data_IF_359550991392
#
_entry.id   IF_359550991392
#
_cell.length_a   1.000
_cell.length_b   1.000
_cell.length_c   1.000
_cell.angle_alpha   90.00
_cell.angle_beta   90.00
_cell.angle_gamma   90.00
#
_symmetry.space_group_name_H-M   'P 1'
#
loop_
_entity.id
_entity.type
_entity.pdbx_description
1 polymer ?
#
# COMPACT_ATOMS: atom_id res chain seq x y z
N UNK A 1 5.85 20.03 -21.06
CA UNK A 1 5.48 18.54 -20.39
C UNK A 1 5.80 19.20 -18.93
N UNK A 2 4.53 19.02 -17.86
CA UNK A 2 5.52 19.41 -16.49
C UNK A 2 5.55 17.91 -15.50
N UNK A 3 6.81 17.89 -15.69
CA UNK A 3 7.79 17.10 -14.49
C UNK A 3 6.99 17.16 -12.92
N UNK A 4 5.98 16.36 -12.89
CA UNK A 4 5.28 15.98 -11.52
C UNK A 4 6.65 15.79 -10.32
N UNK A 5 7.13 16.44 -9.86
CA UNK A 5 8.03 16.49 -9.10
C UNK A 5 7.47 15.19 -7.77
N UNK A 6 7.78 14.28 -7.34
CA UNK A 6 7.16 13.14 -6.32
C UNK A 6 7.25 13.49 -5.10
N UNK A 7 6.51 14.34 -4.93
CA UNK A 7 6.30 14.75 -3.17
C UNK A 7 5.61 13.67 -2.34
N UNK A 8 6.06 13.80 -1.48
CA UNK A 8 5.62 12.74 -0.15
C UNK A 8 4.27 12.73 0.00
N UNK A 9 3.57 13.75 -0.05
CA UNK A 9 2.04 13.55 -0.09
C UNK A 9 1.77 13.12 -0.89
N UNK A 10 2.18 13.12 -2.40
CA UNK A 10 1.01 12.75 -3.80
C UNK A 10 1.61 10.97 -3.34
N UNK A 11 3.03 10.84 -2.45
CA UNK A 11 3.37 9.03 -2.66
C UNK A 11 2.11 8.18 -1.72
N UNK A 12 1.65 9.49 -0.35
CA UNK A 12 0.87 8.45 0.29
C UNK A 12 -0.56 8.44 -0.22
N UNK A 13 -0.69 9.79 -1.02
CA UNK A 13 -2.29 9.73 -1.91
C UNK A 13 -2.18 8.30 -2.92
N UNK A 14 -0.90 7.95 -3.33
CA UNK A 14 -0.82 7.14 -4.61
C UNK A 14 -0.89 5.61 -3.41
N UNK A 15 -0.25 5.47 -2.06
CA UNK A 15 -0.72 4.24 -1.78
C UNK A 15 -1.58 4.31 -1.16
N UNK A 16 -2.46 4.74 -0.38
CA UNK A 16 -3.80 4.56 -0.21
C UNK A 16 -4.86 4.20 -0.80
N UNK A 17 -4.98 5.31 -2.54
CA UNK A 17 -5.38 4.30 -3.24
C UNK A 17 -5.54 3.06 -4.03
N UNK A 18 -3.73 2.49 -4.15
CA UNK A 18 -3.43 1.41 -4.63
C UNK A 18 -3.89 0.58 -3.35
N UNK A 19 -3.73 0.85 -1.88
CA UNK A 19 -4.56 -0.02 -1.07
C UNK A 19 -6.06 -0.61 -1.24
N UNK A 20 -6.75 0.67 -1.03
CA UNK A 20 -8.09 0.74 -1.83
C UNK A 20 -8.54 -0.32 -2.58
N UNK A 21 -7.79 -0.34 -3.83
CA UNK A 21 -8.01 -1.09 -4.96
C UNK A 21 -7.33 -2.60 -4.33
N UNK A 22 -6.13 -2.73 -3.54
CA UNK A 22 -6.09 -4.25 -3.03
C UNK A 22 -7.17 -4.80 -2.71
N UNK A 23 -7.29 -4.21 -1.31
CA UNK A 23 -8.76 -4.56 -0.43
C UNK A 23 -10.38 -4.94 -1.47
N UNK A 24 -10.42 -4.02 -2.49
CA UNK A 24 -11.52 -4.58 -3.66
C UNK A 24 -11.20 -5.74 -3.77
N UNK A 25 -10.00 -6.19 -4.67
CA UNK A 25 -9.18 -7.10 -5.38
C UNK A 25 -9.32 -8.20 -4.25
N UNK A 26 -8.93 -8.23 -3.01
CA UNK A 26 -8.97 -9.87 -2.15
C UNK A 26 -10.26 -10.06 -2.15
N UNK A 27 -11.70 -8.72 -1.61
CA UNK A 27 -13.29 -9.18 -1.75
C UNK A 27 -13.88 -9.87 -2.79
N UNK A 28 -13.15 -9.67 -3.98
CA UNK A 28 -13.53 -9.96 -5.52
C UNK A 28 -13.51 -11.38 -5.53
N UNK A 29 -11.82 -12.11 -4.86
CA UNK A 29 -11.03 -13.11 -4.94
C UNK A 29 -11.92 -13.89 -3.88
N UNK A 30 -12.09 -13.82 -2.60
CA UNK A 30 -13.15 -14.03 -1.42
C UNK A 30 -14.67 -14.44 -2.29
N UNK A 31 -15.14 -13.66 -2.68
CA UNK A 31 -16.33 -14.03 -3.32
C UNK A 31 -16.21 -15.22 -4.56
N UNK A 32 -15.09 -15.05 -5.21
CA UNK A 32 -14.90 -15.83 -6.09
C UNK A 32 -14.47 -17.38 -5.73
N UNK A 33 -13.88 -17.49 -4.64
CA UNK A 33 -13.56 -18.33 -3.72
C UNK A 33 -14.91 -19.41 -3.01
N UNK A 34 -15.62 -18.22 -2.79
CA UNK A 34 -16.99 -18.93 -2.40
C UNK A 34 -18.37 -19.52 -3.14
N UNK A 35 -17.81 -19.48 -4.68
CA UNK A 35 -18.79 -20.08 -5.92
C UNK A 35 -18.67 -21.39 -5.74
N UNK A 36 -19.96 -21.99 -6.01
CA UNK A 36 -19.80 -23.21 -6.11
C UNK A 36 -19.34 -24.32 -7.75
N UNK A 37 -19.21 -23.22 -8.40
CA UNK A 37 -18.40 -23.26 -9.51
C UNK A 37 -17.51 -22.29 -9.81
N UNK A 38 -16.15 -22.40 -9.22
CA UNK A 38 -14.64 -21.16 -9.33
C UNK A 38 -14.75 -21.64 -10.89
N UNK A 39 -14.48 -20.31 -11.13
CA UNK A 39 -13.48 -20.28 -12.53
C UNK A 39 -11.94 -20.08 -11.73
N UNK A 40 -10.94 -21.19 -12.36
CA UNK A 40 -10.03 -21.54 -11.71
C UNK A 40 -9.14 -20.19 -12.46
N UNK A 41 -9.38 -19.99 -13.31
CA UNK A 41 -8.92 -19.23 -14.56
C UNK A 41 -8.88 -17.72 -13.93
N UNK A 42 -10.00 -16.94 -14.03
CA UNK A 42 -10.10 -15.31 -13.00
C UNK A 42 -9.97 -16.07 -11.85
N UNK A 43 -9.75 -16.76 -11.23
CA UNK A 43 -9.36 -16.96 -9.29
C UNK A 43 -7.44 -16.15 -9.72
N UNK A 44 -6.94 -17.66 -10.83
CA UNK A 44 -5.80 -17.03 -11.17
C UNK A 44 -5.52 -15.71 -11.53
N UNK A 45 -6.37 -15.11 -12.16
CA UNK A 45 -6.14 -13.51 -12.97
C UNK A 45 -5.75 -12.22 -11.58
N UNK A 46 -7.10 -12.85 -10.66
CA UNK A 46 -7.06 -11.88 -9.90
C UNK A 46 -6.24 -12.08 -9.03
N UNK A 47 -6.04 -13.16 -8.57
CA UNK A 47 -4.38 -13.15 -7.87
C UNK A 47 -3.14 -12.73 -8.43
N UNK A 48 -2.86 -12.68 -9.42
CA UNK A 48 -1.63 -11.84 -9.88
C UNK A 48 -2.06 -10.54 -10.08
N UNK A 49 -3.16 -10.20 -10.43
CA UNK A 49 -3.60 -8.19 -10.47
C UNK A 49 -3.27 -8.21 -8.84
N UNK A 50 -4.57 -8.88 -7.94
CA UNK A 50 -3.52 -8.46 -6.18
C UNK A 50 -1.91 -8.51 -6.04
N UNK A 51 -0.92 -9.30 -6.48
CA UNK A 51 0.20 -9.51 -6.40
C UNK A 51 0.94 -8.03 -7.07
N UNK A 52 0.85 -7.91 -8.10
CA UNK A 52 1.03 -6.52 -8.90
C UNK A 52 0.50 -5.29 -8.05
N UNK A 53 -0.75 -5.28 -7.27
CA UNK A 53 -1.01 -4.64 -6.84
C UNK A 53 -0.28 -3.95 -4.76
N UNK A 54 -0.23 -5.67 -4.42
CA UNK A 54 1.43 -5.49 -3.33
C UNK A 54 2.16 -4.83 -4.13
N UNK A 55 2.88 -5.44 -4.92
CA UNK A 55 4.22 -5.09 -5.23
C UNK A 55 4.44 -3.27 -5.60
N UNK A 56 3.30 -2.68 -6.47
CA UNK A 56 3.07 -1.50 -6.21
C UNK A 56 3.14 -0.49 -5.16
N UNK A 57 2.88 -1.38 -3.81
CA UNK A 57 2.39 -0.22 -3.18
C UNK A 57 3.67 -0.57 -2.29
N UNK A 58 4.65 -1.69 -2.35
CA UNK A 58 6.26 -1.86 -1.76
C UNK A 58 6.79 -0.68 -2.42
N UNK A 59 7.00 -0.76 -3.91
CA UNK A 59 7.92 0.15 -4.60
C UNK A 59 7.37 1.32 -4.42
N UNK A 60 6.07 2.15 -4.11
CA UNK A 60 5.95 3.41 -3.95
C UNK A 60 5.91 3.67 -1.76
N UNK A 61 6.02 2.38 -1.39
CA UNK A 61 6.42 2.83 0.48
C UNK A 61 8.22 3.31 0.51
N UNK A 62 8.80 2.38 -0.42
CA UNK A 62 10.33 2.17 -0.85
C UNK A 62 10.58 3.91 -0.90
N UNK A 63 10.24 4.06 -2.47
CA UNK A 63 10.24 5.88 -2.26
C UNK A 63 10.09 6.72 -1.33
N UNK A 64 8.97 6.76 -0.97
CA UNK A 64 8.23 7.44 0.32
C UNK A 64 9.40 7.18 1.14
N UNK A 65 9.93 6.13 1.90
CA UNK A 65 11.31 5.96 2.49
C UNK A 65 12.26 7.31 2.65
N UNK A 66 12.69 6.52 1.07
CA UNK A 66 13.73 7.38 0.38
C UNK A 66 13.61 9.40 0.67
N UNK A 67 12.31 9.40 0.39
CA UNK A 67 12.18 10.78 0.11
C UNK A 67 12.08 11.61 1.71
N UNK A 68 11.62 11.06 2.05
CA UNK A 68 11.10 11.56 3.80
C UNK A 68 11.76 10.41 5.10
N UNK A 69 13.40 10.43 5.52
CA UNK A 69 13.92 9.73 5.99
C UNK A 69 13.83 10.04 7.55
N UNK A 70 13.09 11.19 7.66
CA UNK A 70 12.65 11.34 8.96
C UNK A 70 12.06 10.25 9.75
N UNK A 71 13.19 10.05 10.78
CA UNK A 71 13.01 8.63 11.83
C UNK A 71 12.31 9.46 12.48
N UNK A 72 10.81 8.70 12.66
CA UNK A 72 9.84 9.31 13.86
C UNK A 72 10.13 9.31 14.92
N UNK A 73 10.40 10.82 15.50
CA UNK A 73 10.88 10.99 16.70
C UNK A 73 10.01 10.06 17.98
N UNK A 74 10.33 9.53 18.60
CA UNK A 74 9.75 8.44 19.36
C UNK A 74 10.43 9.16 20.13
N UNK A 75 9.30 9.72 21.27
CA UNK A 75 9.33 10.69 21.96
C UNK A 75 10.81 10.57 23.10
N UNK A 76 11.86 11.36 22.82
CA UNK A 76 12.89 11.35 24.00
C UNK A 76 12.79 12.89 24.56
N UNK A 77 11.42 13.02 25.15
CA UNK A 77 11.33 14.63 26.04
C UNK A 77 10.46 14.54 27.03
N UNK A 78 10.16 13.51 27.64
CA UNK A 78 9.81 14.03 29.21
C UNK A 78 9.93 13.07 30.18
N UNK A 79 11.36 12.79 30.44
CA UNK A 79 11.74 12.08 31.63
C UNK A 79 12.96 12.27 32.51
N UNK A 80 13.27 13.74 32.48
CA UNK A 80 14.67 13.97 33.74
C UNK A 80 14.41 15.43 34.00
N UNK A 81 13.12 15.75 35.13
CA UNK A 81 13.32 16.46 36.37
C UNK A 81 11.76 16.04 36.54
N UNK A 82 11.99 15.50 38.14
CA UNK A 82 12.77 16.00 39.35
C UNK A 82 12.77 15.03 40.44
N UNK A 83 13.85 14.93 41.23
CA UNK A 83 13.33 14.35 42.23
C UNK A 83 14.46 15.23 43.06
#
# INVERSE_FOLDING_TARGET
MKRRILSPKSLKARIDTLSRRHRELDLRITREESRPATDTLRLKQLKQERLGLRDAIRLTQTLLKRLDPRPARRGWQQQFHSG
#
